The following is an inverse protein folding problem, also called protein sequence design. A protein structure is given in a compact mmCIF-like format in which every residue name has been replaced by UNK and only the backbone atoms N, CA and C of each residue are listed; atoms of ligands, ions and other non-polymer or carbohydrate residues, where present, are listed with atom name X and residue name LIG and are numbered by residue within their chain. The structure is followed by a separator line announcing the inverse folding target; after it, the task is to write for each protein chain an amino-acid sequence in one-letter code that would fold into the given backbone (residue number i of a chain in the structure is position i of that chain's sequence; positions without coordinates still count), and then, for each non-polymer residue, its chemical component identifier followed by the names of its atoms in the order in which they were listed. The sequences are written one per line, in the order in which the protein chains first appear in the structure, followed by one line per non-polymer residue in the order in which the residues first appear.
data_IF_147488476226
#
_entry.id   IF_147488476226
#
_cell.length_a   1.000
_cell.length_b   1.000
_cell.length_c   1.000
_cell.angle_alpha   90.00
_cell.angle_beta   90.00
_cell.angle_gamma   90.00
#
_symmetry.space_group_name_H-M   'P 1'
#
loop_
_entity.id
_entity.type
_entity.pdbx_description
1 polymer ?
#
# COMPACT_ATOMS: atom_id res chain seq x y z
N UNK A 1 -10.88 -2.91 -3.37
CA UNK A 1 -9.62 -3.61 -2.53
C UNK A 1 -9.60 -5.00 -2.91
N UNK A 2 -10.00 -5.90 -1.90
CA UNK A 2 -10.03 -7.12 -1.51
C UNK A 2 -10.91 -8.15 -2.90
N UNK A 3 -11.88 -7.32 -3.85
CA UNK A 3 -12.51 -7.94 -4.75
C UNK A 3 -11.93 -7.73 -5.89
N UNK A 4 -10.81 -6.50 -6.42
CA UNK A 4 -10.26 -6.92 -7.21
C UNK A 4 -8.99 -7.35 -7.56
N UNK A 5 -8.28 -7.91 -6.36
CA UNK A 5 -7.01 -8.05 -5.76
C UNK A 5 -6.88 -9.41 -4.59
N UNK A 6 -7.62 -10.55 -5.30
CA UNK A 6 -7.89 -11.40 -4.53
C UNK A 6 -6.58 -12.22 -3.62
N UNK A 7 -5.52 -11.95 -4.64
CA UNK A 7 -4.06 -12.40 -4.07
C UNK A 7 -3.20 -11.24 -3.22
N UNK A 8 -3.83 -10.44 -2.38
CA UNK A 8 -3.37 -9.91 -1.83
C UNK A 8 -3.15 -10.32 -0.22
N UNK A 9 -2.46 -10.60 0.55
CA UNK A 9 -2.17 -10.52 1.84
C UNK A 9 -3.12 -9.96 2.50
N UNK A 10 -3.72 -10.65 4.23
CA UNK A 10 -4.18 -9.63 4.78
C UNK A 10 -3.56 -8.47 5.09
N UNK A 11 -1.86 -8.13 5.31
CA UNK A 11 -1.11 -7.35 5.56
C UNK A 11 -0.47 -6.10 4.49
N UNK A 12 -1.13 -6.65 3.24
CA UNK A 12 -1.58 -6.21 1.89
C UNK A 12 -2.99 -4.84 2.05
N UNK A 13 -3.34 -5.37 2.85
CA UNK A 13 -5.01 -5.30 2.31
C UNK A 13 -4.89 -4.12 3.18
N UNK A 14 -4.40 -4.44 4.64
CA UNK A 14 -4.60 -3.78 5.28
C UNK A 14 -3.68 -2.53 5.00
N UNK A 15 -2.78 -2.43 4.69
CA UNK A 15 -1.76 -1.21 3.70
C UNK A 15 -2.25 -0.41 2.90
N UNK A 16 -2.95 -1.10 1.97
CA UNK A 16 -3.58 -0.62 1.09
C UNK A 16 -5.06 0.95 1.57
N UNK A 17 -5.69 -0.02 2.75
CA UNK A 17 -6.65 0.60 3.38
C UNK A 17 -6.10 1.94 3.96
N UNK A 18 -4.88 2.07 4.74
CA UNK A 18 -4.10 3.12 5.54
C UNK A 18 -3.86 4.30 4.36
N UNK A 19 -3.08 3.77 3.15
CA UNK A 19 -3.22 4.26 1.88
C UNK A 19 -4.42 5.19 1.94
N UNK A 20 -5.95 4.69 1.44
CA UNK A 20 -7.01 4.99 1.37
C UNK A 20 -7.46 6.24 2.41
N UNK A 21 -6.70 5.82 3.66
CA UNK A 21 -6.88 6.76 4.46
C UNK A 21 -6.18 8.38 4.47
N UNK A 22 -5.70 9.09 3.33
CA UNK A 22 -4.41 9.61 3.39
C UNK A 22 -3.06 9.39 4.31
N UNK A 23 -3.11 8.49 5.23
CA UNK A 23 -2.10 8.33 5.90
C UNK A 23 -0.74 8.28 5.07
N UNK A 24 0.13 9.07 6.00
CA UNK A 24 1.97 9.11 5.68
C UNK A 24 2.37 7.72 5.83
N UNK A 25 3.53 7.71 5.03
CA UNK A 25 3.99 6.58 5.47
C UNK A 25 4.83 6.60 7.07
N UNK A 26 5.37 7.43 7.73
CA UNK A 26 5.63 7.62 8.84
C UNK A 26 4.40 7.04 9.94
N UNK A 27 3.03 7.89 9.38
CA UNK A 27 2.07 6.91 10.45
C UNK A 27 1.45 5.48 10.19
N UNK A 28 1.52 5.30 9.04
CA UNK A 28 1.60 4.14 7.94
C UNK A 28 2.10 3.39 9.55
N UNK A 29 4.15 2.97 9.13
CA UNK A 29 4.82 2.87 10.05
C UNK A 29 4.45 3.05 11.53
N UNK A 30 4.31 4.01 12.11
CA UNK A 30 3.68 3.81 13.58
C UNK A 30 2.54 3.30 13.70
N UNK A 31 1.37 2.81 13.13
CA UNK A 31 -0.14 2.01 13.54
C UNK A 31 0.43 0.73 13.26
N UNK A 32 1.41 0.50 12.00
CA UNK A 32 1.58 -0.79 12.22
C UNK A 32 3.04 -1.38 12.85
N UNK A 33 3.60 -0.57 13.70
CA UNK A 33 4.90 -0.68 14.84
C UNK A 33 5.87 -1.53 13.69
N UNK A 34 6.21 -1.07 12.66
CA UNK A 34 7.56 -0.93 12.06
C UNK A 34 8.28 0.12 11.26
N UNK A 35 9.35 -0.18 10.93
CA UNK A 35 10.27 0.93 10.45
C UNK A 35 9.33 1.46 8.88
N UNK A 36 9.75 2.95 8.55
CA UNK A 36 9.29 3.46 7.52
C UNK A 36 9.88 2.70 6.22
N UNK A 37 11.30 2.65 6.33
CA UNK A 37 11.70 1.75 5.19
C UNK A 37 11.02 0.10 5.28
N UNK A 38 10.27 -0.51 5.97
CA UNK A 38 9.82 -1.42 5.69
C UNK A 38 8.52 -1.38 4.80
N UNK A 39 7.56 -0.18 4.96
CA UNK A 39 6.87 0.50 4.76
C UNK A 39 6.91 0.79 3.06
N UNK A 40 7.87 1.48 2.77
CA UNK A 40 8.86 1.69 1.31
C UNK A 40 8.81 0.38 0.60
N UNK A 41 9.59 -0.68 1.22
CA UNK A 41 9.71 -2.31 0.84
C UNK A 41 8.40 -3.02 0.13
N UNK A 42 7.51 -2.49 1.48
CA UNK A 42 5.71 -2.81 1.11
C UNK A 42 4.97 -2.51 -0.43
N UNK A 43 5.22 -1.09 -0.25
CA UNK A 43 4.24 -0.61 -1.31
C UNK A 43 5.24 -0.90 -2.62
N UNK A 44 6.85 -1.03 -2.83
CA UNK A 44 7.11 -2.07 -3.57
C UNK A 44 6.36 -3.06 -4.12
N UNK A 45 6.74 -3.70 -3.18
CA UNK A 45 6.28 -5.11 -3.89
C UNK A 45 4.48 -4.62 -4.29
N UNK A 46 3.63 -4.12 -3.66
CA UNK A 46 2.65 -4.03 -3.57
C UNK A 46 2.45 -3.24 -5.20
N UNK A 47 3.20 -2.54 -5.40
CA UNK A 47 3.10 -1.54 -6.56
C UNK A 47 3.11 -2.86 -8.26
N UNK A 48 4.00 -3.89 -7.78
CA UNK A 48 4.64 -5.12 -8.59
C UNK A 48 3.61 -6.22 -8.54
N UNK A 49 2.89 -6.50 -7.22
CA UNK A 49 1.88 -7.34 -7.41
C UNK A 49 0.07 -6.84 -8.08
N UNK A 50 -0.08 -5.72 -8.07
CA UNK A 50 -1.07 -5.30 -8.58
C UNK A 50 -0.94 -4.68 -10.23
N UNK A 51 1.03 -5.02 -10.50
CA UNK A 51 1.09 -4.47 -11.92
C UNK A 51 0.99 -3.15 -12.48
N UNK A 52 1.64 -1.82 -11.30
CA UNK A 52 1.56 -0.94 -11.81
C UNK A 52 2.66 -0.18 -12.14
N UNK A 53 2.30 0.85 -12.92
CA UNK A 53 4.23 1.40 -13.72
C UNK A 53 4.51 1.82 -12.57
N UNK A 54 5.88 1.98 -12.97
CA UNK A 54 7.19 2.50 -12.28
C UNK A 54 6.80 4.06 -11.85
N UNK A 55 6.38 4.58 -12.92
CA UNK A 55 5.64 6.30 -13.05
C UNK A 55 4.82 6.33 -12.36
N UNK A 56 3.43 5.75 -11.78
CA UNK A 56 2.48 5.62 -11.28
C UNK A 56 2.74 5.86 -9.77
N UNK A 57 2.08 6.98 -9.50
CA UNK A 57 1.78 6.48 -7.75
C UNK A 57 1.11 6.00 -7.16
N UNK A 58 1.50 4.95 -6.37
CA UNK A 58 0.60 3.90 -5.51
C UNK A 58 -0.15 4.45 -5.10
N UNK A 59 -0.19 5.52 -4.56
CA UNK A 59 -1.35 6.41 -3.58
C UNK A 59 -1.62 6.93 -4.40
N UNK A 60 -1.89 7.95 -5.55
CA UNK A 60 -3.24 8.27 -6.23
C UNK A 60 -4.08 7.24 -6.19
N UNK A 61 -3.39 5.98 -6.98
CA UNK A 61 -3.87 4.64 -7.43
C UNK A 61 -5.40 4.29 -6.55
N UNK A 62 -4.35 3.93 -5.20
CA UNK A 62 -5.71 3.72 -4.27
C UNK A 62 -6.20 4.41 -4.11
N UNK A 63 -6.23 6.31 -4.34
CA UNK A 63 -7.54 7.38 -4.06
C UNK A 63 -8.46 6.90 -5.30
N UNK A 64 -7.94 6.50 -6.32
CA UNK A 64 -8.78 6.15 -7.57
C UNK A 64 -9.90 4.64 -7.39
N UNK A 65 -9.70 4.05 -6.61
CA UNK A 65 -10.23 2.43 -6.54
C UNK A 65 -11.33 3.08 -5.59
#
# INVERSE_FOLDING_TARGET
LIKQFPKLTKGEVRLCYLIRQKMSNKEIATVLNVSPAAIEKAKYRLKKKIALDKEDALDEYIQGL
#
